data_IF_991477967556
#
_entry.id   IF_991477967556
#
_cell.length_a   1.000
_cell.length_b   1.000
_cell.length_c   1.000
_cell.angle_alpha   90.00
_cell.angle_beta   90.00
_cell.angle_gamma   90.00
#
_symmetry.space_group_name_H-M   'P 1'
#
loop_
_entity.id
_entity.type
_entity.pdbx_description
1 polymer ?
#
# COMPACT_ATOMS: atom_id res chain seq x y z
N UNK A 1 -22.97 6.66 10.65
CA UNK A 1 -21.24 7.57 10.63
C UNK A 1 -21.31 8.44 11.58
N UNK A 2 -20.97 8.14 12.94
CA UNK A 2 -20.26 9.46 13.55
C UNK A 2 -19.48 10.27 13.06
N UNK A 3 -20.06 11.73 13.10
CA UNK A 3 -19.39 12.95 12.48
C UNK A 3 -18.63 12.79 13.62
N UNK A 4 -17.10 13.16 13.82
CA UNK A 4 -16.18 13.75 14.65
C UNK A 4 -16.29 15.24 15.03
N UNK A 5 -17.67 16.21 14.92
CA UNK A 5 -17.51 17.30 14.53
C UNK A 5 -18.66 17.57 15.34
N UNK A 6 -18.44 19.01 16.28
CA UNK A 6 -20.22 19.67 17.07
C UNK A 6 -20.65 20.32 16.05
N UNK A 7 -21.59 20.70 16.45
CA UNK A 7 -22.95 21.23 15.36
C UNK A 7 -22.09 22.63 14.80
N UNK A 8 -21.23 23.39 15.47
CA UNK A 8 -20.33 24.27 15.00
C UNK A 8 -19.75 24.18 14.08
N UNK A 9 -19.37 22.98 13.70
CA UNK A 9 -18.15 22.37 13.15
C UNK A 9 -16.68 22.57 13.58
N UNK A 10 -16.83 22.19 14.92
CA UNK A 10 -15.61 22.02 15.58
C UNK A 10 -14.86 20.50 15.60
N UNK A 11 -13.96 20.24 15.46
CA UNK A 11 -13.66 18.67 15.52
C UNK A 11 -13.45 18.21 17.02
N UNK A 12 -14.39 16.95 17.38
CA UNK A 12 -14.07 16.98 18.47
C UNK A 12 -13.12 15.99 19.22
N UNK A 13 -12.60 15.87 20.04
CA UNK A 13 -11.46 15.37 20.98
C UNK A 13 -11.69 14.27 20.85
N UNK A 14 -10.96 12.97 20.56
CA UNK A 14 -11.31 11.40 20.81
C UNK A 14 -10.86 11.19 22.66
N UNK A 15 -12.34 11.06 23.22
CA UNK A 15 -12.65 11.11 24.36
C UNK A 15 -11.01 9.72 25.34
N UNK A 16 -11.26 8.51 24.55
CA UNK A 16 -10.45 7.81 25.18
C UNK A 16 -9.05 7.76 23.86
N UNK A 17 -7.54 7.68 24.33
CA UNK A 17 -6.30 7.88 23.73
C UNK A 17 -6.30 6.28 22.99
N UNK A 18 -5.79 6.26 21.78
CA UNK A 18 -5.44 5.04 21.30
C UNK A 18 -3.74 4.56 21.78
N UNK A 19 -3.76 3.45 21.47
CA UNK A 19 -2.50 2.97 21.76
C UNK A 19 -1.75 2.86 20.32
N UNK A 20 -2.24 2.10 19.48
CA UNK A 20 -1.55 2.11 17.99
C UNK A 20 -2.23 2.91 17.38
N UNK A 21 -2.00 3.89 16.78
CA UNK A 21 -2.19 4.70 15.44
C UNK A 21 -1.92 4.08 14.44
N UNK A 22 -2.67 4.43 13.28
CA UNK A 22 -2.39 4.46 11.69
C UNK A 22 -2.36 5.85 11.07
N UNK A 23 -1.20 6.06 9.96
CA UNK A 23 -1.23 7.16 9.25
C UNK A 23 -0.89 7.05 8.13
N UNK A 24 -1.83 7.55 6.76
CA UNK A 24 -1.96 7.45 5.70
C UNK A 24 -2.26 8.54 5.09
N UNK A 25 -2.05 8.16 3.86
CA UNK A 25 -2.07 9.58 2.46
C UNK A 25 -3.40 8.98 1.58
N UNK A 26 -4.77 9.79 1.14
CA UNK A 26 -4.85 9.21 0.21
C UNK A 26 -5.26 10.38 -0.71
N UNK A 27 -5.71 10.52 -2.01
CA UNK A 27 -6.03 11.14 -3.02
C UNK A 27 -7.30 11.73 -3.12
N UNK A 28 -7.40 13.45 -2.59
CA UNK A 28 -9.13 13.50 -2.55
C UNK A 28 -9.30 13.87 -4.16
N UNK A 29 -8.98 14.34 -5.69
CA UNK A 29 -9.33 14.10 -6.43
C UNK A 29 -7.85 13.88 -7.47
N UNK A 30 -8.31 14.15 -8.92
CA UNK A 30 -7.47 13.92 -10.13
C UNK A 30 -6.34 14.88 -10.24
N UNK A 31 -6.51 16.42 -9.92
CA UNK A 31 -5.49 17.30 -9.43
C UNK A 31 -4.65 16.98 -7.91
N UNK A 32 -3.84 16.26 -7.86
CA UNK A 32 -2.50 16.54 -6.74
C UNK A 32 -3.43 16.55 -5.02
N UNK A 33 -4.30 17.01 -4.93
CA UNK A 33 -5.18 17.43 -3.40
C UNK A 33 -4.78 16.19 -2.81
N UNK A 34 -4.15 15.60 -1.59
CA UNK A 34 -4.01 14.74 -0.32
C UNK A 34 -4.70 14.90 0.16
N UNK A 35 -5.12 14.25 1.26
CA UNK A 35 -5.83 14.10 2.46
C UNK A 35 -4.95 13.51 3.43
N UNK A 36 -4.80 13.26 4.76
CA UNK A 36 -4.01 12.60 5.84
C UNK A 36 -5.27 12.31 6.41
N UNK A 37 -5.70 10.93 6.92
CA UNK A 37 -5.87 10.59 7.91
C UNK A 37 -5.33 9.53 9.21
N UNK A 38 -5.61 10.28 10.35
CA UNK A 38 -5.16 8.93 11.45
C UNK A 38 -6.38 8.24 12.04
N UNK A 39 -5.87 7.06 12.21
CA UNK A 39 -7.30 6.11 12.84
C UNK A 39 -6.63 5.32 14.17
N UNK A 40 -7.32 4.77 14.59
CA UNK A 40 -7.07 3.65 15.83
C UNK A 40 -7.05 3.17 15.07
N UNK A 41 -5.84 1.90 15.16
CA UNK A 41 -5.81 0.86 14.32
C UNK A 41 -6.16 -0.81 15.57
N UNK A 42 -6.61 -0.35 16.88
CA UNK A 42 -7.68 -1.33 17.09
C UNK A 42 -9.02 -1.00 17.51
N UNK A 43 -9.54 -0.44 16.74
CA UNK A 43 -11.24 0.25 16.68
C UNK A 43 -11.59 0.50 15.18
N UNK A 44 -10.52 0.81 14.45
CA UNK A 44 -10.67 1.10 12.78
C UNK A 44 -11.40 2.69 12.75
N UNK A 45 -11.36 3.18 14.23
CA UNK A 45 -12.25 4.61 14.08
C UNK A 45 -11.07 5.66 13.42
N UNK A 46 -11.20 6.69 12.54
CA UNK A 46 -10.60 7.63 11.52
C UNK A 46 -10.78 9.06 13.17
N UNK A 47 -9.82 9.35 13.83
CA UNK A 47 -9.49 10.31 14.99
C UNK A 47 -9.35 11.48 14.37
N UNK A 48 -8.25 11.78 13.01
CA UNK A 48 -8.41 13.14 12.36
C UNK A 48 -8.24 12.72 10.89
N UNK A 49 -8.50 13.85 10.16
CA UNK A 49 -8.91 13.74 8.75
C UNK A 49 -8.13 15.40 8.59
N UNK A 50 -7.27 15.40 7.74
CA UNK A 50 -6.41 16.94 7.66
C UNK A 50 -6.17 16.69 5.92
N UNK A 51 -6.53 17.96 5.25
CA UNK A 51 -5.88 18.02 3.75
C UNK A 51 -4.47 18.52 3.84
N UNK A 52 -3.91 17.84 2.92
CA UNK A 52 -2.17 17.60 2.98
C UNK A 52 -1.43 16.35 3.49
N UNK A 53 -0.09 16.55 3.11
CA UNK A 53 0.81 15.49 3.59
C UNK A 53 1.91 15.93 4.49
N UNK A 54 2.06 16.90 4.49
CA UNK A 54 3.40 17.34 5.02
C UNK A 54 3.29 17.04 6.84
N UNK A 55 4.19 17.06 7.80
CA UNK A 55 4.66 17.42 9.03
C UNK A 55 3.59 17.84 9.70
N UNK A 56 3.29 18.64 9.29
CA UNK A 56 2.38 20.06 10.01
C UNK A 56 0.66 19.45 10.57
N UNK A 57 0.22 18.17 9.42
CA UNK A 57 -0.85 17.45 9.91
C UNK A 57 -0.71 16.54 11.21
N UNK A 58 0.55 16.54 11.18
CA UNK A 58 0.67 15.66 12.92
C UNK A 58 0.76 15.96 13.48
N UNK A 59 1.64 17.69 13.69
CA UNK A 59 2.03 18.61 14.77
C UNK A 59 0.22 19.10 15.31
N UNK A 60 -0.63 19.31 14.35
CA UNK A 60 -2.19 19.72 14.53
C UNK A 60 -2.84 18.69 15.18
N UNK A 61 -2.51 17.49 14.84
CA UNK A 61 -3.19 16.28 15.49
C UNK A 61 -3.13 16.38 17.04
N UNK A 62 -1.60 16.01 17.18
CA UNK A 62 -0.87 16.56 18.70
C UNK A 62 -1.23 17.40 19.12
N UNK A 63 -1.66 18.73 18.85
CA UNK A 63 -2.09 19.85 19.33
C UNK A 63 -3.64 19.69 19.83
N UNK A 64 -4.69 18.87 19.22
CA UNK A 64 -5.51 18.66 19.21
C UNK A 64 -5.66 18.20 20.22
N UNK A 65 -5.33 16.76 20.23
CA UNK A 65 -5.35 15.66 20.86
C UNK A 65 -4.76 15.80 22.55
N UNK A 66 -3.69 16.37 22.42
CA UNK A 66 -2.93 17.27 23.55
C UNK A 66 -2.21 15.75 24.32
N UNK A 67 -1.23 16.54 24.80
CA UNK A 67 0.30 15.87 25.59
C UNK A 67 -0.52 14.65 26.29
N UNK A 68 -1.05 14.52 27.31
CA UNK A 68 -1.70 13.41 28.26
C UNK A 68 -2.35 12.40 27.40
N UNK A 69 -3.06 12.90 26.22
CA UNK A 69 -3.28 11.93 25.28
C UNK A 69 -2.39 11.00 24.89
N UNK A 70 -0.87 11.84 24.26
CA UNK A 70 -0.16 11.20 23.18
C UNK A 70 0.49 9.97 24.16
N UNK A 71 0.80 10.62 25.49
CA UNK A 71 1.67 10.09 25.98
C UNK A 71 1.20 8.77 26.27
N UNK A 72 -0.19 7.86 25.98
CA UNK A 72 -0.70 6.75 25.88
C UNK A 72 -0.54 6.07 24.87
N UNK A 73 0.59 6.73 23.40
CA UNK A 73 -0.08 6.32 22.64
C UNK A 73 1.21 5.24 22.53
N UNK A 74 1.79 4.11 21.71
CA UNK A 74 3.13 3.42 22.45
C UNK A 74 3.34 3.13 20.53
N UNK A 75 2.88 2.88 19.48
CA UNK A 75 3.38 2.43 18.31
C UNK A 75 2.52 3.36 17.29
N UNK A 76 3.43 3.86 16.13
CA UNK A 76 2.65 4.34 15.21
C UNK A 76 2.74 3.57 13.80
N UNK A 77 2.24 3.07 13.08
CA UNK A 77 1.88 2.53 11.33
C UNK A 77 2.27 3.93 10.50
N UNK A 78 2.89 3.83 9.73
CA UNK A 78 2.74 4.91 8.92
C UNK A 78 3.81 4.46 7.31
N UNK A 79 3.72 5.08 6.37
CA UNK A 79 4.43 4.58 4.95
C UNK A 79 5.83 4.89 5.58
N UNK A 80 6.74 4.36 4.46
CA UNK A 80 8.14 4.59 4.68
C UNK A 80 8.42 6.06 4.35
N UNK A 81 7.55 7.14 4.03
CA UNK A 81 8.10 8.03 3.76
C UNK A 81 7.88 9.13 4.88
N UNK A 82 9.29 9.72 5.00
CA UNK A 82 9.91 10.38 5.79
C UNK A 82 8.90 11.24 7.20
N UNK A 83 8.21 11.98 6.33
CA UNK A 83 7.64 13.49 7.21
C UNK A 83 6.93 12.86 8.29
N UNK A 84 5.56 11.86 8.04
CA UNK A 84 4.98 11.42 9.37
C UNK A 84 6.14 10.62 10.45
N UNK A 85 6.81 10.22 10.10
CA UNK A 85 8.27 9.21 11.21
C UNK A 85 8.51 10.28 11.57
N UNK A 86 9.64 11.76 11.13
CA UNK A 86 10.19 12.34 11.70
C UNK A 86 9.67 13.22 12.15
N UNK A 87 8.08 14.00 12.08
CA UNK A 87 6.77 14.49 12.81
C UNK A 87 7.07 13.71 14.35
N UNK A 88 6.71 12.53 14.61
CA UNK A 88 6.95 11.86 15.74
C UNK A 88 7.92 11.80 16.31
N UNK A 89 8.79 11.61 15.41
CA UNK A 89 10.48 11.24 15.92
C UNK A 89 10.60 12.51 17.23
N UNK A 90 10.29 13.87 16.33
CA UNK A 90 10.22 14.77 16.96
C UNK A 90 9.69 15.38 18.21
N UNK A 91 8.86 14.65 17.45
CA UNK A 91 7.82 15.60 18.86
C UNK A 91 7.68 14.23 20.50
N UNK A 92 7.54 13.23 19.92
CA UNK A 92 7.19 11.97 20.72
C UNK A 92 8.43 10.92 20.18
N UNK A 93 9.27 10.82 21.07
CA UNK A 93 10.64 10.47 20.57
C UNK A 93 10.33 8.63 21.20
N UNK A 94 9.70 8.46 22.54
CA UNK A 94 9.18 6.89 22.32
C UNK A 94 8.24 6.49 21.85
N UNK A 95 7.46 6.82 21.39
CA UNK A 95 6.73 6.45 20.43
C UNK A 95 7.12 5.56 18.94
N UNK A 96 7.16 4.27 18.55
CA UNK A 96 7.88 3.33 17.58
C UNK A 96 7.38 3.39 16.62
N UNK A 97 8.00 3.63 15.53
CA UNK A 97 7.28 3.90 13.95
C UNK A 97 7.13 2.25 13.71
N UNK A 98 6.25 2.09 13.06
CA UNK A 98 6.22 0.75 12.26
C UNK A 98 5.91 0.97 11.26
N UNK A 99 6.52 -0.03 10.41
CA UNK A 99 6.35 0.17 8.74
C UNK A 99 5.32 -0.66 8.14
N UNK A 100 4.42 -0.01 7.53
CA UNK A 100 3.54 -0.79 6.68
C UNK A 100 3.93 -2.01 6.09
N UNK A 101 3.77 -3.01 6.01
CA UNK A 101 4.62 -4.43 5.08
C UNK A 101 4.20 -4.50 3.70
N UNK A 102 2.90 -3.86 3.31
CA UNK A 102 3.01 -3.53 1.60
C UNK A 102 3.44 -2.52 1.01
N UNK A 103 3.90 -1.39 1.90
CA UNK A 103 4.97 -0.26 1.47
C UNK A 103 6.64 -0.76 1.21
N UNK A 104 6.69 -1.77 2.44
CA UNK A 104 8.24 -2.17 2.57
C UNK A 104 8.15 -3.02 1.20
N UNK A 105 7.03 -4.01 0.73
CA UNK A 105 6.92 -5.37 -0.58
C UNK A 105 7.04 -4.32 -1.74
N UNK A 106 6.18 -3.41 -1.53
CA UNK A 106 5.93 -2.52 -2.99
C UNK A 106 7.26 -2.19 -3.43
N UNK A 107 8.10 -0.93 -2.20
CA UNK A 107 9.51 -0.59 -2.42
C UNK A 107 10.55 -1.33 -2.61
N UNK A 108 10.42 -2.74 -2.09
CA UNK A 108 11.21 -3.62 -2.64
C UNK A 108 11.52 -4.15 -3.84
N UNK A 109 9.80 -4.07 -4.81
CA UNK A 109 9.52 -4.57 -6.27
C UNK A 109 9.84 -3.55 -6.92
N UNK A 110 9.68 -2.56 -6.45
CA UNK A 110 9.93 -1.11 -7.23
C UNK A 110 11.43 -0.73 -7.80
N UNK A 111 12.66 -0.86 -6.45
CA UNK A 111 13.43 -0.62 -6.35
C UNK A 111 14.67 -1.55 -6.67
N UNK A 112 14.49 -3.02 -6.03
CA UNK A 112 15.46 -4.05 -6.11
C UNK A 112 15.00 -4.99 -7.48
N UNK A 113 13.32 -5.67 -7.58
CA UNK A 113 13.25 -6.32 -8.59
C UNK A 113 13.48 -5.81 -9.25
N UNK A 114 12.66 -4.81 -9.68
CA UNK A 114 13.05 -3.84 -11.44
C UNK A 114 13.55 -3.69 -11.58
N UNK A 115 14.65 -3.27 -10.99
CA UNK A 115 16.12 -2.46 -11.10
C UNK A 115 17.22 -3.72 -11.94
N UNK A 116 17.10 -4.28 -10.61
CA UNK A 116 17.61 -6.07 -10.97
C UNK A 116 17.51 -6.95 -12.72
N UNK A 117 16.18 -6.82 -12.88
CA UNK A 117 15.49 -7.01 -13.94
C UNK A 117 15.97 -6.10 -15.34
N UNK A 118 15.93 -4.91 -14.86
CA UNK A 118 16.50 -3.71 -15.89
C UNK A 118 17.87 -4.20 -16.41
N UNK A 119 18.87 -4.60 -15.39
CA UNK A 119 20.21 -4.89 -15.79
C UNK A 119 20.25 -6.37 -15.95
N UNK A 120 20.03 -7.00 -15.66
CA UNK A 120 19.64 -8.24 -16.28
C UNK A 120 19.67 -8.63 -18.06
N UNK A 121 18.65 -7.66 -18.14
CA UNK A 121 18.08 -6.85 -19.29
C UNK A 121 18.97 -6.59 -20.38
N UNK A 122 19.89 -5.73 -20.01
CA UNK A 122 20.80 -4.54 -20.75
C UNK A 122 22.01 -5.54 -20.46
N UNK A 123 22.43 -5.94 -19.69
CA UNK A 123 23.60 -7.69 -19.78
C UNK A 123 23.30 -8.30 -20.78
N UNK A 124 22.33 -8.81 -21.31
CA UNK A 124 21.65 -9.85 -22.35
C UNK A 124 22.04 -9.14 -23.76
N UNK A 125 21.61 -8.02 -23.57
CA UNK A 125 21.26 -7.38 -24.67
C UNK A 125 23.01 -6.89 -25.47
N UNK A 126 23.75 -6.50 -24.17
CA UNK A 126 25.47 -6.56 -24.41
C UNK A 126 25.98 -8.20 -24.91
N UNK A 127 25.48 -9.26 -24.68
CA UNK A 127 26.27 -10.30 -25.16
C UNK A 127 25.21 -10.62 -26.28
N UNK A 128 24.75 -9.88 -26.97
CA UNK A 128 23.91 -10.80 -28.52
C UNK A 128 22.70 -11.46 -28.06
N UNK A 129 22.18 -11.82 -26.76
CA UNK A 129 21.21 -12.58 -26.27
C UNK A 129 19.80 -11.69 -26.36
N UNK A 130 19.47 -10.95 -27.56
CA UNK A 130 18.27 -10.76 -27.58
C UNK A 130 17.05 -10.75 -27.32
N UNK A 131 16.94 -12.26 -27.52
CA UNK A 131 15.74 -13.00 -27.63
C UNK A 131 15.07 -13.31 -26.16
N UNK A 132 16.29 -13.84 -25.31
CA UNK A 132 16.49 -13.82 -23.78
C UNK A 132 16.40 -12.22 -22.69
N UNK A 133 16.55 -11.19 -23.80
CA UNK A 133 16.35 -9.51 -23.02
C UNK A 133 15.20 -9.40 -23.54
N UNK A 134 14.83 -9.69 -24.69
CA UNK A 134 13.33 -9.49 -24.77
C UNK A 134 12.22 -10.33 -24.13
N UNK A 135 12.34 -11.74 -23.52
CA UNK A 135 11.72 -12.45 -22.63
C UNK A 135 11.47 -11.93 -21.10
N UNK A 136 13.02 -11.46 -20.72
CA UNK A 136 12.32 -10.64 -19.58
C UNK A 136 11.66 -9.64 -19.36
N UNK A 137 11.60 -8.68 -20.38
CA UNK A 137 10.78 -7.61 -20.55
C UNK A 137 9.37 -8.01 -19.72
N UNK A 138 8.54 -8.97 -20.53
CA UNK A 138 7.70 -9.23 -19.94
C UNK A 138 7.14 -9.99 -18.19
N UNK A 139 8.64 -10.28 -17.75
CA UNK A 139 8.44 -11.11 -16.79
C UNK A 139 8.49 -10.85 -15.19
N UNK A 140 8.09 -9.04 -15.51
CA UNK A 140 7.98 -8.25 -14.34
C UNK A 140 7.09 -8.59 -12.84
N UNK A 141 5.77 -9.06 -13.55
CA UNK A 141 5.01 -9.44 -12.63
C UNK A 141 4.64 -11.29 -12.57
N UNK A 142 5.17 -11.69 -13.00
CA UNK A 142 6.00 -13.12 -12.61
C UNK A 142 6.82 -12.83 -11.59
N UNK A 143 8.32 -12.21 -11.58
CA UNK A 143 9.01 -12.17 -10.81
C UNK A 143 8.72 -11.62 -9.33
N UNK A 144 7.22 -11.09 -9.12
CA UNK A 144 6.66 -10.14 -8.32
C UNK A 144 5.72 -11.01 -7.73
N UNK A 145 5.23 -11.86 -8.25
CA UNK A 145 4.28 -13.10 -7.41
C UNK A 145 4.91 -13.69 -6.78
N UNK A 146 4.38 -14.57 -5.68
CA UNK A 146 4.64 -15.38 -5.08
C UNK A 146 4.62 -16.91 -6.41
N UNK A 147 5.82 -18.30 -5.64
CA UNK A 147 5.40 -19.24 -6.22
C UNK A 147 3.69 -19.87 -5.78
N UNK A 148 2.79 -19.79 -4.71
CA UNK A 148 2.06 -20.23 -5.06
C UNK A 148 0.92 -19.61 -5.63
N UNK A 149 0.53 -18.30 -6.32
CA UNK A 149 0.08 -17.35 -6.88
C UNK A 149 0.29 -18.05 -8.63
N UNK A 150 1.77 -18.40 -8.52
CA UNK A 150 2.02 -18.58 -10.61
C UNK A 150 1.28 -19.93 -10.40
N UNK A 151 0.95 -20.85 -9.17
CA UNK A 151 1.57 -22.15 -9.39
C UNK A 151 -0.48 -22.13 -9.64
N UNK A 152 -1.01 -21.29 -8.98
CA UNK A 152 -2.79 -21.63 -8.84
C UNK A 152 -3.28 -20.81 -10.46
N UNK A 153 -2.52 -19.96 -10.64
CA UNK A 153 -2.90 -18.88 -12.28
C UNK A 153 -2.43 -19.99 -13.31
N UNK A 154 -1.38 -20.84 -13.12
CA UNK A 154 -0.97 -22.30 -14.24
C UNK A 154 -2.09 -23.16 -14.20
N UNK A 155 -2.68 -23.62 -13.09
CA UNK A 155 -3.95 -24.52 -13.03
C UNK A 155 -4.91 -23.99 -13.39
N UNK A 156 -5.36 -22.95 -13.18
CA UNK A 156 -6.69 -21.97 -13.95
C UNK A 156 -6.76 -22.09 -15.16
N UNK A 157 -5.05 -21.38 -15.92
CA UNK A 157 -5.13 -21.44 -17.44
C UNK A 157 -5.20 -23.01 -17.99
N UNK A 158 -4.64 -23.84 -16.87
CA UNK A 158 -5.12 -25.05 -17.81
C UNK A 158 -6.01 -25.58 -17.64
N UNK A 159 -7.00 -25.49 -16.70
CA UNK A 159 -8.68 -25.83 -17.09
C UNK A 159 -9.36 -24.71 -18.03
N UNK A 160 -9.14 -23.68 -17.90
CA UNK A 160 -9.30 -23.10 -19.04
C UNK A 160 -9.06 -23.62 -20.53
N UNK A 161 -7.71 -23.98 -20.77
CA UNK A 161 -7.36 -24.75 -21.64
C UNK A 161 -8.37 -25.99 -22.31
N UNK A 162 -8.27 -26.65 -21.72
CA UNK A 162 -9.13 -27.84 -20.85
C UNK A 162 -10.93 -27.61 -21.48
N UNK A 163 -11.33 -26.81 -20.80
CA UNK A 163 -12.71 -26.40 -21.38
C UNK A 163 -12.69 -25.82 -22.71
N UNK A 164 -11.92 -25.01 -23.14
CA UNK A 164 -11.91 -24.72 -25.14
C UNK A 164 -11.71 -25.57 -25.63
N UNK A 165 -11.00 -26.95 -25.21
CA UNK A 165 -10.54 -28.18 -26.56
C UNK A 165 -12.20 -28.88 -26.01
N UNK A 166 -12.50 -29.17 -24.80
CA UNK A 166 -14.21 -29.60 -25.28
C UNK A 166 -14.75 -29.38 -25.15
N UNK A 167 -15.37 -27.83 -25.56
CA UNK A 167 -16.32 -27.01 -26.15
C UNK A 167 -15.91 -27.17 -27.86
N UNK A 168 -14.49 -27.33 -28.38
CA UNK A 168 -14.77 -27.57 -29.93
C UNK A 168 -14.91 -28.61 -30.67
N UNK A 169 -14.61 -29.72 -29.19
CA UNK A 169 -15.32 -31.01 -30.20
C UNK A 169 -17.00 -31.60 -30.26
N UNK A 170 -17.86 -30.35 -29.72
CA UNK A 170 -19.08 -30.50 -29.72
C UNK A 170 -19.78 -30.14 -30.21
N UNK A 171 -18.98 -28.70 -31.27
CA UNK A 171 -19.41 -28.20 -32.46
C UNK A 171 -19.03 -28.86 -33.95
N UNK A 172 -18.61 -29.72 -34.30
CA UNK A 172 -18.24 -30.77 -35.21
C UNK A 172 -19.43 -31.87 -35.16
N UNK A 173 -20.93 -32.21 -34.75
CA UNK A 173 -21.57 -33.36 -34.40
C UNK A 173 -23.16 -32.73 -34.84
N UNK A 174 -22.97 -31.26 -34.83
CA UNK A 174 -24.51 -30.62 -36.01
C UNK A 174 -24.34 -30.38 -37.05
N UNK A 175 -24.27 -30.82 -38.15
CA UNK A 175 -24.60 -31.26 -39.89
C UNK A 175 -24.95 -32.29 -39.93
N UNK A 176 -26.14 -33.02 -39.91
CA UNK A 176 -26.85 -33.52 -40.95
C UNK A 176 -28.31 -33.56 -40.95
#
# INVERSE_FOLDING_TARGET
RELYTTNDGKLIKPEKPAKFLGIDEFKLHNGYRYATHIIDMETGHILWIAGGKKKQVVYDFIEHVGLKWMDQVEAVACDMNSDFQEAFEEKWPHIQPVFDYFHIVKNFNDKVVSEVRKDEQRRLYEEGNVEAARALKKTRYILMSSRKTLQSKDADAREERQIHKGSSLFKTDSIV
#
